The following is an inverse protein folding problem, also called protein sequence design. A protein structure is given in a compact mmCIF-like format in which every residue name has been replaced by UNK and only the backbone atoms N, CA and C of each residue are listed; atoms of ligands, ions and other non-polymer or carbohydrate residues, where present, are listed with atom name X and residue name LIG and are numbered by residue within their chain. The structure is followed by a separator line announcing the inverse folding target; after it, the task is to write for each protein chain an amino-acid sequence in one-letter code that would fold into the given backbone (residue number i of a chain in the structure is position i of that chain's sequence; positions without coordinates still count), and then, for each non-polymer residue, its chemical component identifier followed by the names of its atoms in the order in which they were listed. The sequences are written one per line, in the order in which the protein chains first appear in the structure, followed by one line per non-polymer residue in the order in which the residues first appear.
data_IF_272763676362
#
_entry.id   IF_272763676362
#
_cell.length_a   1.000
_cell.length_b   1.000
_cell.length_c   1.000
_cell.angle_alpha   90.00
_cell.angle_beta   90.00
_cell.angle_gamma   90.00
#
_symmetry.space_group_name_H-M   'P 1'
#
loop_
_entity.id
_entity.type
_entity.pdbx_description
1 polymer ?
#
# COMPACT_ATOMS: atom_id res chain seq x y z
N UNK A 1 13.11 -31.13 -12.56
CA UNK A 1 13.09 -29.82 -12.87
C UNK A 1 12.06 -28.77 -11.65
N UNK A 2 11.14 -29.84 -11.43
CA UNK A 2 10.26 -29.32 -10.22
C UNK A 2 10.81 -28.84 -8.77
N UNK A 3 11.98 -29.48 -8.42
CA UNK A 3 12.25 -29.04 -7.04
C UNK A 3 13.38 -27.60 -7.36
N UNK A 4 13.95 -27.06 -7.95
CA UNK A 4 14.48 -26.15 -8.36
C UNK A 4 13.61 -24.80 -8.17
N UNK A 5 12.21 -24.88 -9.15
CA UNK A 5 11.04 -23.57 -8.93
C UNK A 5 10.50 -24.07 -8.09
N UNK A 6 9.98 -24.77 -7.24
CA UNK A 6 9.46 -24.72 -5.93
C UNK A 6 11.05 -23.93 -5.48
N UNK A 7 12.23 -24.00 -4.74
CA UNK A 7 12.61 -23.58 -4.00
C UNK A 7 13.17 -22.49 -4.16
N UNK A 8 13.17 -21.98 -5.96
CA UNK A 8 13.25 -20.39 -5.86
C UNK A 8 11.95 -19.92 -5.93
N UNK A 9 10.84 -20.43 -5.66
CA UNK A 9 9.69 -19.46 -5.30
C UNK A 9 9.67 -19.27 -4.20
N UNK A 10 9.77 -20.12 -3.14
CA UNK A 10 10.07 -20.23 -1.32
C UNK A 10 11.25 -19.41 -1.13
N UNK A 11 12.08 -19.16 -1.75
CA UNK A 11 13.13 -18.11 -0.94
C UNK A 11 12.94 -16.72 -1.67
N UNK A 12 12.06 -16.64 -3.04
CA UNK A 12 11.56 -15.34 -3.20
C UNK A 12 10.47 -14.91 -2.53
N UNK A 13 9.85 -15.65 -2.50
CA UNK A 13 8.20 -15.67 -1.27
C UNK A 13 8.90 -14.81 0.27
N UNK A 14 9.64 -15.66 0.54
CA UNK A 14 10.26 -15.50 2.36
C UNK A 14 11.20 -13.91 2.04
N UNK A 15 11.88 -13.74 1.30
CA UNK A 15 12.26 -12.65 0.97
C UNK A 15 11.82 -11.67 0.85
N UNK A 16 10.49 -11.64 0.44
CA UNK A 16 9.14 -10.16 0.12
C UNK A 16 8.83 -10.71 1.31
N UNK A 17 8.48 -11.26 1.88
CA UNK A 17 7.70 -11.45 3.39
C UNK A 17 8.67 -10.47 4.11
N UNK A 18 10.49 -10.34 3.90
CA UNK A 18 11.11 -10.06 5.03
C UNK A 18 11.10 -8.66 4.77
N UNK A 19 10.92 -8.13 3.56
CA UNK A 19 11.43 -7.12 3.01
C UNK A 19 10.02 -5.95 3.89
N UNK A 20 9.14 -6.80 3.45
CA UNK A 20 7.04 -5.98 3.86
C UNK A 20 7.63 -6.25 5.08
N UNK A 21 7.81 -7.01 6.11
CA UNK A 21 7.98 -7.01 7.68
C UNK A 21 8.84 -5.62 8.34
N UNK A 22 10.38 -5.80 7.28
CA UNK A 22 10.71 -4.15 7.88
C UNK A 22 10.18 -3.26 7.08
N UNK A 23 10.22 -2.88 5.94
CA UNK A 23 9.24 -2.06 5.60
C UNK A 23 7.72 -0.87 6.18
N UNK A 24 6.87 -2.28 6.84
CA UNK A 24 6.12 -1.59 7.19
C UNK A 24 5.51 -0.63 8.64
N UNK A 25 6.96 -1.24 9.71
CA UNK A 25 7.31 -0.83 11.16
C UNK A 25 7.92 0.60 10.63
N UNK A 26 8.73 0.48 9.20
CA UNK A 26 9.70 1.48 9.28
C UNK A 26 8.52 2.97 8.30
N UNK A 27 7.69 2.38 8.13
CA UNK A 27 6.61 3.23 7.12
C UNK A 27 5.81 3.84 7.90
N UNK A 28 5.18 3.12 9.11
CA UNK A 28 4.65 3.77 10.48
C UNK A 28 5.04 4.09 11.10
N UNK A 29 6.98 3.99 11.74
CA UNK A 29 7.30 5.15 11.99
C UNK A 29 7.68 6.01 11.93
N UNK A 30 7.81 6.31 10.41
CA UNK A 30 7.85 7.64 9.73
C UNK A 30 6.80 8.70 9.81
N UNK A 31 5.63 8.10 9.53
CA UNK A 31 4.48 8.47 9.43
C UNK A 31 3.81 9.06 11.09
N UNK A 32 4.37 8.17 12.08
CA UNK A 32 4.59 8.62 13.61
C UNK A 32 5.12 9.98 13.60
N UNK A 33 6.41 9.57 13.20
CA UNK A 33 7.23 11.31 13.36
C UNK A 33 7.15 12.25 12.71
N UNK A 34 6.39 12.27 11.75
CA UNK A 34 5.56 12.97 11.00
C UNK A 34 4.27 13.90 11.71
N UNK A 35 3.66 12.95 12.75
CA UNK A 35 2.86 13.36 12.90
C UNK A 35 2.87 13.92 14.40
N UNK A 36 4.01 13.47 15.08
CA UNK A 36 4.70 13.91 16.03
C UNK A 36 5.63 15.17 16.16
N UNK A 37 6.00 15.53 14.83
CA UNK A 37 6.46 16.65 14.85
C UNK A 37 6.06 18.02 14.02
N UNK A 38 4.78 17.22 12.91
CA UNK A 38 3.73 18.30 12.67
C UNK A 38 2.91 19.19 13.88
N UNK A 39 2.98 18.88 14.96
CA UNK A 39 2.31 19.48 16.41
C UNK A 39 3.47 20.66 16.93
N UNK A 40 4.70 20.87 16.69
CA UNK A 40 5.40 21.82 16.93
C UNK A 40 4.59 23.12 16.77
N UNK A 41 4.28 24.12 17.60
CA UNK A 41 3.18 24.77 17.15
C UNK A 41 4.69 26.04 16.55
N UNK A 42 4.01 26.15 15.20
CA UNK A 42 4.80 27.42 14.32
C UNK A 42 4.21 28.54 14.70
N UNK A 43 5.60 29.24 15.86
CA UNK A 43 5.36 30.70 16.34
C UNK A 43 5.51 31.66 15.10
N UNK A 44 4.06 31.91 15.25
CA UNK A 44 3.71 33.71 14.17
C UNK A 44 4.41 33.78 13.33
N UNK A 45 5.14 32.86 12.23
CA UNK A 45 5.13 33.85 11.02
C UNK A 45 4.39 33.65 10.16
N UNK A 46 4.14 34.46 9.31
CA UNK A 46 3.22 34.06 7.68
C UNK A 46 2.91 32.96 7.06
N UNK A 47 2.38 32.03 7.26
CA UNK A 47 2.08 30.46 6.55
C UNK A 47 2.65 30.90 4.93
N UNK A 48 3.98 30.04 5.20
CA UNK A 48 4.62 30.15 3.68
C UNK A 48 4.29 29.13 2.88
N UNK A 49 3.35 29.69 2.45
CA UNK A 49 2.63 28.62 0.81
C UNK A 49 3.65 27.64 0.77
N UNK A 50 3.59 26.21 1.14
CA UNK A 50 4.06 25.07 1.13
C UNK A 50 4.25 25.06 -0.38
N UNK A 51 6.09 24.58 -0.40
CA UNK A 51 6.77 24.51 -1.52
C UNK A 51 5.84 23.47 -2.63
N UNK A 52 5.56 24.27 -3.89
CA UNK A 52 4.80 23.08 -5.01
C UNK A 52 5.25 21.97 -5.37
N UNK A 53 6.68 22.25 -5.37
CA UNK A 53 7.60 20.66 -5.59
C UNK A 53 7.57 20.08 -4.58
N UNK A 54 7.82 20.13 -3.33
CA UNK A 54 7.74 19.54 -2.08
C UNK A 54 6.43 18.78 -2.26
N UNK A 55 5.04 19.59 -1.85
CA UNK A 55 3.35 18.94 -2.01
C UNK A 55 3.54 17.51 -2.98
N UNK A 56 3.80 17.95 -3.87
CA UNK A 56 3.92 17.05 -5.44
C UNK A 56 4.58 15.84 -5.64
N UNK A 57 5.98 16.15 -4.72
CA UNK A 57 6.68 15.04 -4.56
C UNK A 57 5.94 14.22 -3.67
N UNK A 58 5.76 14.54 -2.02
CA UNK A 58 4.72 13.88 -1.08
C UNK A 58 3.74 12.96 -1.69
N UNK A 59 2.98 13.76 -2.37
CA UNK A 59 1.80 12.97 -2.88
C UNK A 59 2.18 11.97 -3.70
N UNK A 60 3.07 11.86 -4.62
CA UNK A 60 3.90 10.84 -5.80
C UNK A 60 4.39 9.82 -5.12
N UNK A 61 5.38 10.00 -4.10
CA UNK A 61 6.08 9.11 -2.96
C UNK A 61 4.72 8.63 -2.19
N UNK A 62 3.92 8.97 -1.72
CA UNK A 62 2.67 8.44 -0.91
C UNK A 62 1.67 7.14 -1.86
N UNK A 63 1.39 7.76 -2.85
CA UNK A 63 0.77 6.64 -3.67
C UNK A 63 2.18 6.01 -4.72
N UNK A 64 2.80 6.04 -4.69
CA UNK A 64 3.45 4.79 -5.08
C UNK A 64 4.02 3.92 -4.50
N UNK A 65 4.44 4.73 -3.07
CA UNK A 65 4.41 3.29 -1.71
C UNK A 65 3.28 2.57 -1.44
N UNK A 66 2.15 3.02 -0.88
CA UNK A 66 0.67 2.54 -1.45
C UNK A 66 0.60 1.22 -2.53
N UNK A 67 1.04 1.78 -3.59
CA UNK A 67 0.98 0.93 -4.68
C UNK A 67 1.92 -0.10 -4.90
N UNK A 68 2.89 0.16 -4.46
CA UNK A 68 4.31 -1.02 -3.69
C UNK A 68 3.58 -2.00 -2.78
N UNK A 69 3.05 -1.49 -1.98
CA UNK A 69 2.40 -2.79 -1.00
C UNK A 69 1.20 -3.44 -1.63
N UNK A 70 0.22 -2.89 -2.48
CA UNK A 70 -0.34 -3.54 -2.85
C UNK A 70 -0.10 -4.90 -3.71
N UNK A 71 1.18 -4.13 -4.74
CA UNK A 71 1.52 -5.11 -5.75
C UNK A 71 2.36 -6.11 -5.27
N UNK A 72 3.08 -5.77 -4.03
CA UNK A 72 3.97 -7.07 -3.50
C UNK A 72 3.56 -7.89 -2.25
N UNK A 73 2.16 -7.36 -1.73
CA UNK A 73 1.25 -8.56 -1.27
C UNK A 73 0.54 -9.10 -1.83
N UNK A 74 -0.02 -8.39 -3.07
CA UNK A 74 -0.93 -9.16 -3.56
C UNK A 74 0.55 -10.81 -4.54
N UNK A 75 1.31 -10.15 -5.23
CA UNK A 75 1.97 -11.31 -5.46
C UNK A 75 2.77 -12.45 -4.66
N UNK A 76 2.76 -11.57 -3.25
CA UNK A 76 3.22 -12.72 -2.48
C UNK A 76 2.39 -13.90 -2.11
N UNK A 77 0.92 -13.39 -2.02
CA UNK A 77 -0.08 -14.06 -1.53
C UNK A 77 -0.47 -15.26 -2.64
N UNK A 78 -0.58 -14.52 -4.06
CA UNK A 78 -0.40 -15.42 -5.25
C UNK A 78 0.45 -16.64 -5.65
N UNK A 79 1.71 -16.26 -5.00
CA UNK A 79 2.32 -17.05 -4.90
C UNK A 79 2.40 -18.34 -3.52
N UNK A 80 2.06 -17.81 -2.53
CA UNK A 80 1.71 -18.36 -1.25
C UNK A 80 0.67 -19.05 -1.49
N UNK A 81 -0.63 -18.64 -2.24
CA UNK A 81 -1.70 -19.87 -2.59
C UNK A 81 -1.36 -20.84 -3.66
N UNK A 82 -0.69 -20.33 -4.85
CA UNK A 82 -0.33 -21.83 -5.01
C UNK A 82 0.72 -22.62 -4.57
N UNK A 83 1.62 -22.08 -3.62
CA UNK A 83 2.77 -23.09 -3.16
C UNK A 83 2.07 -24.06 -2.52
N UNK A 84 1.28 -23.79 -1.69
CA UNK A 84 0.57 -24.63 -0.22
C UNK A 84 -0.17 -25.32 -1.28
N UNK A 85 -1.28 -24.91 -2.12
CA UNK A 85 -2.20 -26.39 -2.76
C UNK A 85 -1.40 -27.09 -3.44
N UNK A 86 -0.11 -26.24 -4.06
CA UNK A 86 0.68 -27.47 -5.11
C UNK A 86 1.74 -28.37 -4.26
N UNK A 87 1.97 -27.99 -3.04
CA UNK A 87 2.27 -28.67 -2.54
C UNK A 87 2.10 -29.82 -1.40
N UNK A 88 0.82 -29.07 -0.39
CA UNK A 88 0.37 -29.99 0.26
C UNK A 88 -1.32 -30.52 -0.10
N UNK A 89 -1.43 -30.20 -1.30
CA UNK A 89 -2.52 -31.02 -2.20
C UNK A 89 -2.63 -31.78 -3.12
N UNK A 90 -2.87 -33.14 -3.29
CA UNK A 90 -3.13 -33.54 -4.52
C UNK A 90 -4.03 -33.05 -5.57
N UNK A 91 -4.22 -31.87 -5.46
CA UNK A 91 -5.59 -30.73 -5.98
C UNK A 91 -4.83 -30.69 -7.57
N UNK A 92 -3.47 -31.13 -7.44
CA UNK A 92 -2.91 -31.14 -9.44
C UNK A 92 -2.65 -29.78 -9.95
N UNK A 93 -1.97 -29.36 -10.66
CA UNK A 93 -1.71 -27.87 -11.18
C UNK A 93 -2.73 -26.73 -11.41
N UNK A 94 -3.50 -26.91 -11.99
CA UNK A 94 -4.42 -26.58 -12.33
C UNK A 94 -5.37 -25.95 -11.25
N UNK A 95 -5.73 -26.70 -10.04
CA UNK A 95 -6.32 -25.81 -8.78
C UNK A 95 -5.75 -24.84 -8.64
N UNK A 96 -4.09 -24.47 -8.12
CA UNK A 96 -2.89 -24.48 -7.61
C UNK A 96 -2.96 -22.92 -8.45
N UNK A 97 -2.96 -23.32 -9.52
CA UNK A 97 -3.02 -22.01 -10.35
C UNK A 97 -4.33 -21.08 -10.34
N UNK A 98 -5.73 -21.50 -10.48
CA UNK A 98 -6.83 -20.94 -10.36
C UNK A 98 -7.19 -20.06 -8.73
N UNK A 99 -6.62 -20.74 -7.66
CA UNK A 99 -6.59 -20.33 -6.15
C UNK A 99 -4.77 -19.38 -6.54
N UNK A 100 -4.20 -18.88 -7.15
CA UNK A 100 -3.04 -18.07 -7.13
C UNK A 100 -3.99 -16.90 -8.07
N UNK A 101 -4.57 -16.87 -8.85
CA UNK A 101 -5.41 -16.10 -9.79
C UNK A 101 -6.30 -15.17 -8.91
N UNK A 102 -7.03 -15.85 -8.10
CA UNK A 102 -7.57 -15.06 -6.84
C UNK A 102 -6.92 -13.53 -6.24
N UNK A 103 -6.06 -13.86 -5.38
CA UNK A 103 -5.03 -12.54 -4.57
C UNK A 103 -4.71 -12.38 -5.99
N UNK A 104 -4.11 -12.74 -7.12
CA UNK A 104 -3.72 -11.34 -7.95
C UNK A 104 -4.62 -10.82 -9.06
N UNK A 105 -5.79 -11.75 -9.15
CA UNK A 105 -6.83 -10.44 -9.50
C UNK A 105 -7.24 -9.39 -8.66
N UNK A 106 -7.45 -9.67 -7.52
CA UNK A 106 -7.82 -9.08 -6.37
C UNK A 106 -6.85 -7.65 -6.22
N UNK A 107 -5.50 -8.34 -6.16
CA UNK A 107 -4.38 -6.77 -6.67
C UNK A 107 -4.44 -5.80 -7.34
N UNK A 108 -5.34 -6.87 -8.96
CA UNK A 108 -5.24 -5.45 -10.23
C UNK A 108 -6.38 -5.25 -10.19
N UNK A 109 -7.25 -5.45 -9.36
CA UNK A 109 -8.67 -4.58 -9.24
C UNK A 109 -8.63 -3.71 -8.22
N UNK A 110 -7.69 -3.91 -7.57
CA UNK A 110 -7.48 -3.17 -5.82
C UNK A 110 -6.94 -1.91 -6.79
N UNK A 111 -5.38 -2.01 -7.86
CA UNK A 111 -4.63 -1.28 -8.13
C UNK A 111 -5.53 -0.51 -9.41
N UNK A 112 -6.07 -1.14 -10.60
CA UNK A 112 -7.07 -0.06 -11.31
C UNK A 112 -8.19 0.85 -10.31
N UNK A 113 -8.45 0.38 -9.32
CA UNK A 113 -9.55 1.10 -8.91
C UNK A 113 -8.81 2.11 -7.68
N UNK A 114 -7.49 2.38 -7.19
CA UNK A 114 -6.63 3.08 -6.70
C UNK A 114 -5.95 3.84 -7.26
N UNK A 115 -5.99 3.68 -8.98
CA UNK A 115 -5.85 5.08 -10.05
C UNK A 115 -6.49 6.18 -9.65
N UNK A 116 -8.21 5.68 -9.78
CA UNK A 116 -8.91 6.50 -9.76
C UNK A 116 -9.69 6.99 -8.54
N UNK A 117 -10.26 6.17 -7.73
CA UNK A 117 -10.69 6.47 -6.36
C UNK A 117 -10.12 6.11 -5.44
N UNK A 118 -9.34 6.90 -5.14
CA UNK A 118 -7.88 6.58 -3.96
C UNK A 118 -8.55 6.41 -2.65
N UNK A 119 -9.79 6.86 -2.40
CA UNK A 119 -10.64 6.92 -1.07
C UNK A 119 -11.51 5.97 -1.09
N UNK A 120 -12.02 5.82 -2.28
CA UNK A 120 -12.65 4.39 -2.02
C UNK A 120 -11.96 2.76 -2.27
N UNK A 121 -10.76 3.06 -2.86
CA UNK A 121 -9.74 1.93 -2.54
C UNK A 121 -8.80 1.75 -0.80
N UNK A 122 -9.11 3.25 -0.20
CA UNK A 122 -8.42 3.10 1.22
C UNK A 122 -9.52 2.42 1.91
N UNK A 123 -11.18 2.77 1.69
CA UNK A 123 -12.17 2.46 2.55
C UNK A 123 -12.21 0.78 2.02
N UNK A 124 -11.96 0.12 1.23
CA UNK A 124 -12.12 -0.99 0.66
C UNK A 124 -10.96 -2.09 1.02
N UNK A 125 -10.12 -1.24 1.18
CA UNK A 125 -8.82 -2.32 1.93
C UNK A 125 -8.74 -2.25 3.40
N UNK A 126 -9.59 -1.29 4.16
CA UNK A 126 -9.54 -1.37 6.07
C UNK A 126 -11.13 -2.53 6.07
N UNK A 127 -11.86 -2.63 4.80
CA UNK A 127 -13.21 -3.43 5.22
C UNK A 127 -12.74 -4.70 4.24
N UNK A 128 -11.37 -5.37 3.49
CA UNK A 128 -11.25 -6.28 3.39
C UNK A 128 -10.38 -7.12 4.60
N UNK A 129 -9.62 -5.76 5.26
CA UNK A 129 -9.03 -6.28 6.71
C UNK A 129 -9.66 -6.63 7.66
N UNK A 130 -10.86 -6.00 7.79
CA UNK A 130 -11.88 -6.79 9.00
C UNK A 130 -12.31 -7.86 8.44
N UNK A 131 -12.69 -7.94 7.02
CA UNK A 131 -13.56 -9.65 6.78
C UNK A 131 -12.44 -10.75 6.76
N UNK A 132 -10.83 -10.45 6.95
CA UNK A 132 -9.63 -11.62 6.66
C UNK A 132 -9.73 -11.80 8.25
N UNK A 133 -9.57 -10.49 9.54
CA UNK A 133 -10.10 -10.35 10.86
C UNK A 133 -10.76 -11.38 11.42
N UNK A 134 -12.29 -11.26 10.69
CA UNK A 134 -13.35 -11.83 11.11
C UNK A 134 -13.47 -13.84 10.90
N UNK A 135 -12.88 -14.07 9.68
CA UNK A 135 -12.36 -15.23 8.65
C UNK A 135 -11.16 -15.46 10.01
N UNK A 136 -10.49 -15.21 10.31
CA UNK A 136 -9.13 -16.26 10.69
C UNK A 136 -10.18 -16.11 12.73
N UNK A 137 -10.79 -15.26 12.96
CA UNK A 137 -11.71 -15.45 14.29
C UNK A 137 -12.40 -16.68 13.87
N UNK A 138 -13.74 -16.41 12.73
CA UNK A 138 -14.34 -18.29 12.53
C UNK A 138 -13.50 -19.16 12.56
N UNK A 139 -12.66 -19.47 11.79
CA UNK A 139 -11.50 -20.48 11.22
C UNK A 139 -10.92 -21.24 12.62
N UNK A 140 -10.97 -20.21 13.43
CA UNK A 140 -9.67 -20.42 15.01
C UNK A 140 -7.95 -20.68 14.27
N UNK A 141 -7.37 -19.51 13.43
CA UNK A 141 -6.48 -19.22 13.07
C UNK A 141 -5.43 -19.49 13.88
N UNK A 142 -4.30 -20.54 13.91
CA UNK A 142 -3.23 -20.74 15.49
C UNK A 142 -2.79 -19.35 15.13
N UNK A 143 -1.69 -19.35 16.45
CA UNK A 143 -1.34 -18.20 17.03
C UNK A 143 -0.02 -17.79 15.51
N UNK A 144 0.73 -18.70 14.66
CA UNK A 144 1.55 -18.61 13.98
C UNK A 144 1.36 -18.27 12.83
N UNK A 145 -0.53 -18.49 12.44
CA UNK A 145 -0.87 -17.82 11.18
C UNK A 145 -1.38 -16.29 11.49
N UNK A 146 -1.53 -16.32 12.81
CA UNK A 146 -2.28 -14.80 12.82
C UNK A 146 -0.69 -13.88 13.46
N UNK A 147 -0.17 -14.27 13.48
CA UNK A 147 1.45 -13.20 13.35
C UNK A 147 1.70 -13.39 11.81
N UNK A 148 1.96 -14.38 10.91
CA UNK A 148 1.88 -14.09 9.40
C UNK A 148 0.81 -13.55 8.76
N UNK A 149 -0.33 -13.56 9.06
CA UNK A 149 -1.64 -12.48 8.64
C UNK A 149 -1.41 -11.23 9.08
N UNK A 150 -0.99 -10.91 9.70
CA UNK A 150 -0.85 -9.45 10.65
C UNK A 150 0.12 -9.09 10.08
N UNK A 151 1.79 -9.18 9.44
CA UNK A 151 2.50 -8.69 9.02
C UNK A 151 2.50 -9.07 7.50
N UNK A 152 2.29 -10.05 7.23
CA UNK A 152 2.03 -9.97 5.26
C UNK A 152 1.01 -9.77 4.47
N UNK A 153 -0.35 -9.42 5.15
CA UNK A 153 -1.66 -9.22 4.86
C UNK A 153 -2.21 -7.71 5.56
N UNK A 154 -2.40 -8.10 6.76
CA UNK A 154 -3.13 -6.67 7.55
C UNK A 154 -2.25 -5.77 7.76
N UNK A 155 -1.44 -5.79 7.98
CA UNK A 155 -0.31 -4.33 8.30
C UNK A 155 -0.03 -3.87 7.01
N UNK A 156 0.49 -4.46 5.63
CA UNK A 156 0.58 -4.00 4.54
C UNK A 156 -1.09 -3.58 3.81
N UNK A 157 -2.52 -4.10 3.94
CA UNK A 157 -2.97 -3.39 3.62
C UNK A 157 -3.69 -2.51 4.42
N UNK A 158 -3.48 -2.22 5.48
CA UNK A 158 -3.73 -1.00 6.41
C UNK A 158 -3.10 0.33 6.56
N UNK A 159 -1.78 -0.46 5.87
CA UNK A 159 -0.47 0.95 5.67
C UNK A 159 -0.76 1.53 4.37
N UNK A 160 -0.94 0.52 3.19
CA UNK A 160 -1.88 1.39 1.84
C UNK A 160 -3.11 2.49 2.12
N UNK A 161 -4.31 1.35 2.51
CA UNK A 161 -5.20 2.05 3.20
C UNK A 161 -5.03 3.49 3.64
N UNK A 162 -4.40 3.93 4.84
CA UNK A 162 -3.22 4.91 5.27
C UNK A 162 -3.12 6.09 3.91
N UNK A 163 -2.50 5.28 3.33
CA UNK A 163 -1.29 6.52 2.38
C UNK A 163 -1.88 6.40 1.18
N UNK A 164 -2.95 5.95 0.58
CA UNK A 164 -4.26 6.21 -0.44
C UNK A 164 -5.36 7.23 0.65
N UNK A 165 -5.66 7.50 1.96
CA UNK A 165 -6.19 8.13 2.10
C UNK A 165 -5.37 9.61 1.95
N UNK A 166 -4.28 9.52 2.69
CA UNK A 166 -3.69 10.36 2.68
C UNK A 166 -3.31 11.53 1.49
N UNK A 167 -2.72 10.47 0.60
CA UNK A 167 -2.26 11.02 -1.42
C UNK A 167 -3.88 11.91 -1.81
N UNK A 168 -4.88 11.02 -0.92
CA UNK A 168 -6.29 11.85 -1.82
C UNK A 168 -6.53 13.00 -0.38
N UNK A 169 -6.67 13.43 0.41
CA UNK A 169 -6.45 14.33 1.74
C UNK A 169 -5.66 15.76 0.85
N UNK A 170 -4.29 15.40 0.71
CA UNK A 170 -3.10 16.33 0.06
C UNK A 170 -3.48 17.07 -1.08
N UNK A 171 -3.96 16.17 -2.00
CA UNK A 171 -4.61 16.48 -3.41
C UNK A 171 -5.87 17.70 -3.07
N UNK A 172 -6.87 17.39 -2.38
CA UNK A 172 -7.97 17.80 -2.19
C UNK A 172 -7.67 19.53 -1.56
N UNK A 173 -6.46 19.58 -0.46
CA UNK A 173 -6.09 20.09 -0.19
C UNK A 173 -5.58 21.30 -1.37
N UNK A 174 -4.89 20.73 -2.26
CA UNK A 174 -3.66 21.41 -3.29
C UNK A 174 -4.71 21.64 -4.45
N UNK A 175 -5.94 21.20 -4.76
CA UNK A 175 -7.24 21.92 -5.54
C UNK A 175 -7.56 23.13 -4.69
N UNK A 176 -8.02 23.00 -3.42
CA UNK A 176 -8.91 23.86 -2.70
C UNK A 176 -8.18 25.58 -2.88
N UNK A 177 -6.54 25.37 -2.78
CA UNK A 177 -5.29 26.23 -2.92
C UNK A 177 -5.65 27.04 -4.17
N UNK A 178 -5.35 25.98 -4.81
CA UNK A 178 -5.38 26.50 -6.34
C UNK A 178 -6.67 26.85 -7.06
N UNK A 179 -7.59 26.85 -6.26
CA UNK A 179 -8.74 26.86 -6.63
C UNK A 179 -9.01 28.71 -6.15
N UNK A 180 -8.70 28.96 -5.38
CA UNK A 180 -9.15 30.59 -4.64
C UNK A 180 -8.20 30.96 -5.26
N UNK A 181 -6.80 30.70 -5.48
CA UNK A 181 -5.63 31.41 -5.81
C UNK A 181 -5.30 31.31 -7.25
N UNK A 182 -5.76 31.51 -8.34
CA UNK A 182 -5.50 31.04 -9.62
C UNK A 182 -4.74 31.60 -10.03
N UNK A 183 -4.18 32.90 -9.57
CA UNK A 183 -2.44 33.38 -9.82
C UNK A 183 -1.34 32.52 -9.66
N UNK A 184 -1.66 31.60 -8.39
CA UNK A 184 -0.73 31.01 -8.18
C UNK A 184 -0.53 29.69 -9.13
N UNK A 185 -1.63 29.40 -10.02
CA UNK A 185 -1.09 28.07 -10.54
C UNK A 185 0.04 28.24 -12.15
N UNK A 186 -0.35 30.02 -12.24
CA UNK A 186 0.54 30.10 -13.49
C UNK A 186 1.21 30.72 -12.98
N UNK A 187 2.13 31.11 -11.46
CA UNK A 187 3.57 31.55 -11.35
C UNK A 187 4.05 30.02 -10.86
N UNK A 188 3.33 28.89 -10.86
CA UNK A 188 4.04 27.15 -10.59
C UNK A 188 4.57 27.09 -11.63
N UNK A 189 3.59 26.82 -12.61
CA UNK A 189 3.87 26.23 -14.60
C UNK A 189 4.81 27.38 -14.82
N UNK A 190 5.38 28.19 -14.35
CA UNK A 190 6.56 29.15 -15.15
C UNK A 190 8.02 28.56 -14.47
N UNK A 191 7.71 28.44 -13.17
CA UNK A 191 8.84 28.00 -11.90
C UNK A 191 9.26 26.56 -12.58
N UNK A 192 8.44 25.60 -12.65
CA UNK A 192 8.84 24.05 -13.24
C UNK A 192 9.55 23.88 -14.64
N UNK A 193 9.14 25.19 -15.22
CA UNK A 193 10.26 24.91 -16.86
C UNK A 193 11.29 25.49 -16.45
N UNK A 194 12.07 26.44 -15.51
CA UNK A 194 13.20 26.93 -15.05
C UNK A 194 13.97 25.94 -13.97
N UNK A 195 13.20 24.99 -13.53
CA UNK A 195 13.92 23.72 -13.03
C UNK A 195 14.04 22.50 -13.91
N UNK A 196 13.66 22.32 -14.84
CA UNK A 196 14.19 21.33 -15.74
C UNK A 196 15.37 21.72 -16.76
#
# INVERSE_FOLDING_TARGET
MSLLIGGLILIVGFACAAIVAIATPIVLGMLAYDLATSHTPHTTAPQAVPDHAEASMRIAVERGVARAFVIFGGAFWSVAAFAGLYSLSDSGTQAAVLAAAIPAIACAVTLIVGWYFERFTSVMLIAASVVVMAWGVVYQFEPGVWILMTFALLGPMLTASVLFWLARRDQDAYERVTAVRPELAFAFAARSSIAA
#
